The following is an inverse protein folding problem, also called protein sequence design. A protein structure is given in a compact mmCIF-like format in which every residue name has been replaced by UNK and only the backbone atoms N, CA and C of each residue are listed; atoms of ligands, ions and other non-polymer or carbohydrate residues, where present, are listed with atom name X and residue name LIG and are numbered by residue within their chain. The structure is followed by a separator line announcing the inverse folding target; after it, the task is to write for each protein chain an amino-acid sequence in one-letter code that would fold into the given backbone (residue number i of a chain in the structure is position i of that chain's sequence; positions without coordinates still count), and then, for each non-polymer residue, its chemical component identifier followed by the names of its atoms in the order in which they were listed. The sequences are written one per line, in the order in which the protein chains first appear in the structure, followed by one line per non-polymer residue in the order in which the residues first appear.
data_IF_441554942407
#
_entry.id   IF_441554942407
#
_cell.length_a   1.000
_cell.length_b   1.000
_cell.length_c   1.000
_cell.angle_alpha   90.00
_cell.angle_beta   90.00
_cell.angle_gamma   90.00
#
_symmetry.space_group_name_H-M   'P 1'
#
loop_
_entity.id
_entity.type
_entity.pdbx_description
1 polymer ?
#
# COMPACT_ATOMS: atom_id res chain seq x y z
N UNK A 1 -28.41 -33.71 -2.25
CA UNK A 1 -27.90 -33.74 -4.15
C UNK A 1 -27.61 -32.05 -4.19
N UNK A 2 -28.10 -31.24 -4.19
CA UNK A 2 -27.67 -30.11 -4.37
C UNK A 2 -26.70 -29.46 -3.46
N UNK A 3 -26.23 -29.89 -2.53
CA UNK A 3 -25.63 -29.43 -1.66
C UNK A 3 -24.02 -29.55 -2.26
N UNK A 4 -24.05 -29.86 -3.17
CA UNK A 4 -22.69 -30.60 -3.98
C UNK A 4 -21.54 -29.48 -4.79
N UNK A 5 -22.48 -28.32 -5.65
CA UNK A 5 -21.82 -27.45 -5.73
C UNK A 5 -20.90 -26.35 -5.17
N UNK A 6 -21.35 -26.12 -3.98
CA UNK A 6 -20.30 -24.99 -3.38
C UNK A 6 -19.28 -25.88 -2.97
N UNK A 7 -18.42 -26.71 -3.08
CA UNK A 7 -17.21 -27.45 -2.48
C UNK A 7 -16.00 -26.60 -3.97
N UNK A 8 -16.56 -27.29 -5.45
CA UNK A 8 -15.35 -26.88 -6.12
C UNK A 8 -15.17 -25.33 -6.58
N UNK A 9 -15.82 -24.42 -5.98
CA UNK A 9 -15.42 -22.85 -5.87
C UNK A 9 -14.22 -22.70 -4.77
N UNK A 10 -14.28 -23.55 -3.50
CA UNK A 10 -13.20 -22.80 -2.76
C UNK A 10 -11.75 -23.71 -3.04
N UNK A 11 -12.12 -24.99 -3.84
CA UNK A 11 -10.50 -25.38 -3.85
C UNK A 11 -10.37 -24.85 -4.86
N UNK A 12 -10.40 -24.06 -5.91
CA UNK A 12 -10.16 -23.37 -6.87
C UNK A 12 -9.31 -21.61 -6.11
N UNK A 13 -9.84 -21.44 -5.32
CA UNK A 13 -9.26 -20.28 -4.53
C UNK A 13 -7.69 -20.53 -3.97
N UNK A 14 -7.98 -21.81 -3.40
CA UNK A 14 -6.54 -22.16 -2.12
C UNK A 14 -5.42 -22.03 -3.59
N UNK A 15 -5.92 -23.23 -4.87
CA UNK A 15 -4.78 -23.55 -5.83
C UNK A 15 -4.11 -22.18 -6.50
N UNK A 16 -4.72 -21.29 -6.07
CA UNK A 16 -4.76 -19.83 -7.19
C UNK A 16 -3.57 -19.22 -5.94
N UNK A 17 -3.38 -19.42 -4.78
CA UNK A 17 -2.92 -18.72 -3.85
C UNK A 17 -1.49 -19.05 -3.21
N UNK A 18 -1.60 -20.73 -3.52
CA UNK A 18 -0.32 -21.36 -3.29
C UNK A 18 0.99 -20.93 -4.14
N UNK A 19 0.72 -20.33 -5.20
CA UNK A 19 1.95 -20.02 -5.89
C UNK A 19 2.66 -18.70 -5.40
N UNK A 20 2.01 -18.17 -4.93
CA UNK A 20 2.84 -17.09 -4.16
C UNK A 20 3.73 -17.20 -2.68
N UNK A 21 5.17 -16.55 -3.38
CA UNK A 21 6.71 -17.05 -1.93
C UNK A 21 6.05 -15.89 -1.21
N UNK A 22 6.08 -16.56 0.17
CA UNK A 22 5.51 -15.70 1.36
C UNK A 22 6.49 -15.08 1.80
N UNK A 23 7.69 -14.95 1.38
CA UNK A 23 8.88 -13.78 1.82
C UNK A 23 8.53 -12.68 0.76
N UNK A 24 8.26 -12.98 -0.42
CA UNK A 24 7.97 -11.60 -1.73
C UNK A 24 6.17 -11.04 -1.11
N UNK A 25 5.76 -11.91 -0.55
CA UNK A 25 4.33 -11.45 -0.11
C UNK A 25 4.56 -10.39 1.40
N UNK A 26 5.48 -11.00 2.11
CA UNK A 26 5.32 -10.03 3.13
C UNK A 26 6.55 -8.72 3.03
N UNK A 27 7.48 -8.62 1.86
CA UNK A 27 7.84 -7.53 1.95
C UNK A 27 6.94 -6.61 0.93
N UNK A 28 5.90 -6.83 0.36
CA UNK A 28 5.18 -6.29 -0.25
C UNK A 28 3.98 -5.57 0.42
N UNK A 29 3.66 -6.04 1.76
CA UNK A 29 2.90 -6.50 2.76
C UNK A 29 3.55 -4.85 3.88
N UNK A 30 5.14 -4.75 3.81
CA UNK A 30 5.76 -3.91 4.36
C UNK A 30 5.87 -2.63 3.83
N UNK A 31 6.35 -2.93 2.34
CA UNK A 31 5.93 -1.69 1.31
C UNK A 31 4.53 -1.34 2.15
N UNK A 32 3.96 -1.68 1.47
CA UNK A 32 2.56 -0.64 1.77
C UNK A 32 2.38 -0.15 2.81
N UNK A 33 2.52 -0.95 3.64
CA UNK A 33 2.69 -0.02 5.26
C UNK A 33 3.12 1.22 5.82
N UNK A 34 4.65 0.73 4.89
CA UNK A 34 5.80 1.77 4.79
C UNK A 34 4.91 3.10 4.32
N UNK A 35 4.37 3.07 3.05
CA UNK A 35 3.86 4.05 2.15
C UNK A 35 2.60 4.57 2.68
N UNK A 36 1.59 3.61 3.55
CA UNK A 36 0.74 4.29 4.01
C UNK A 36 1.04 5.73 5.14
N UNK A 37 1.91 4.42 5.70
CA UNK A 37 2.01 5.66 7.20
C UNK A 37 3.01 6.79 7.33
N UNK A 38 3.67 6.99 5.89
CA UNK A 38 4.16 7.72 5.02
C UNK A 38 3.05 9.14 4.58
N UNK A 39 1.50 8.53 4.16
CA UNK A 39 0.75 9.69 3.78
C UNK A 39 0.19 9.72 4.70
N UNK A 40 -0.01 9.46 5.77
CA UNK A 40 -0.85 9.35 7.45
C UNK A 40 0.13 10.71 7.93
N UNK A 41 1.62 10.35 8.10
CA UNK A 41 2.46 11.53 8.53
C UNK A 41 1.89 12.80 7.49
N UNK A 42 2.12 12.61 5.79
CA UNK A 42 2.07 14.01 5.46
C UNK A 42 0.56 14.80 6.15
N UNK A 43 -0.84 13.95 5.91
CA UNK A 43 -2.04 14.57 6.39
C UNK A 43 -1.93 14.86 7.56
N UNK A 44 -0.99 14.47 8.76
CA UNK A 44 -1.01 15.15 10.00
C UNK A 44 -0.07 16.39 10.01
N UNK A 45 0.80 16.80 8.88
CA UNK A 45 1.40 17.54 9.29
C UNK A 45 0.61 18.66 8.45
N UNK A 46 -0.02 18.23 7.36
CA UNK A 46 -0.86 19.25 6.53
C UNK A 46 -2.00 20.09 7.74
N UNK A 47 -2.92 18.86 8.36
CA UNK A 47 -3.50 19.55 9.38
C UNK A 47 -3.48 20.25 10.28
N UNK A 48 -2.04 20.23 10.55
CA UNK A 48 -1.27 21.11 11.51
C UNK A 48 -1.15 22.17 11.45
N UNK A 49 -1.04 22.43 10.12
CA UNK A 49 -1.22 24.16 9.43
C UNK A 49 0.42 24.54 8.52
N UNK A 50 1.14 23.55 8.53
CA UNK A 50 2.50 23.30 7.93
C UNK A 50 2.33 23.73 6.81
N UNK A 51 3.35 24.74 5.81
CA UNK A 51 3.18 24.73 4.79
C UNK A 51 2.73 23.53 3.73
N UNK A 52 2.46 23.19 2.69
CA UNK A 52 1.99 22.74 1.86
C UNK A 52 3.39 21.59 1.07
N UNK A 53 4.32 22.43 0.90
CA UNK A 53 5.76 22.58 0.42
C UNK A 53 6.84 21.66 1.30
N UNK A 54 6.72 22.23 2.60
CA UNK A 54 7.64 21.55 3.51
C UNK A 54 6.70 20.44 3.93
N UNK A 55 5.29 19.74 3.96
CA UNK A 55 4.87 18.19 4.08
C UNK A 55 5.24 17.78 3.16
N UNK A 56 5.31 18.06 2.22
CA UNK A 56 5.44 17.06 0.68
C UNK A 56 6.78 17.04 0.88
N UNK A 57 8.10 17.57 1.09
CA UNK A 57 9.18 17.63 0.97
C UNK A 57 9.66 15.93 2.27
N UNK A 58 8.89 16.13 3.10
CA UNK A 58 8.97 15.65 4.31
C UNK A 58 8.04 14.15 3.34
N UNK A 59 7.17 14.37 2.95
CA UNK A 59 6.91 13.02 2.52
C UNK A 59 7.68 12.19 1.13
N UNK A 60 8.48 12.97 0.33
CA UNK A 60 9.45 12.68 -0.58
C UNK A 60 10.41 12.24 0.18
N UNK A 61 10.72 12.45 0.89
CA UNK A 61 12.12 11.95 1.99
C UNK A 61 12.01 10.93 2.38
N UNK A 62 10.90 10.46 2.91
CA UNK A 62 10.07 9.23 4.04
C UNK A 62 9.87 8.09 2.64
N UNK A 63 9.23 8.52 1.34
CA UNK A 63 9.10 7.51 0.47
C UNK A 63 10.38 6.87 -0.62
N UNK A 64 12.07 8.04 -0.33
CA UNK A 64 12.74 7.47 -1.65
C UNK A 64 13.12 6.37 -1.33
N UNK A 65 13.09 5.72 -1.98
CA UNK A 65 13.34 4.18 -3.13
C UNK A 65 12.36 3.40 -2.61
N UNK A 66 11.07 3.81 -2.30
CA UNK A 66 10.07 2.92 -2.15
C UNK A 66 8.68 3.16 -2.97
N UNK A 67 8.71 4.22 -3.29
CA UNK A 67 7.12 4.48 -4.28
C UNK A 67 7.74 5.31 -5.38
N UNK A 68 7.25 5.56 -6.44
CA UNK A 68 7.12 5.97 -7.92
C UNK A 68 7.20 7.60 -7.52
N UNK A 69 8.13 8.63 -7.71
CA UNK A 69 7.53 10.24 -7.82
C UNK A 69 7.58 10.88 -6.47
N UNK A 70 7.80 11.93 -6.44
CA UNK A 70 7.92 12.41 -5.38
C UNK A 70 6.96 12.76 -4.14
N UNK A 71 5.47 12.23 -4.67
CA UNK A 71 4.57 12.34 -3.81
C UNK A 71 4.23 10.88 -2.87
N UNK A 72 4.84 10.12 -3.01
CA UNK A 72 4.89 8.83 -2.61
C UNK A 72 3.80 8.03 -3.62
N UNK A 73 3.86 8.35 -4.74
CA UNK A 73 2.59 7.47 -5.52
C UNK A 73 1.56 8.26 -5.39
N UNK A 74 1.31 9.66 -5.01
CA UNK A 74 0.36 10.54 -5.54
C UNK A 74 0.15 11.43 -6.28
N UNK A 75 -0.84 11.45 -6.57
CA UNK A 75 -0.87 12.46 -8.14
C UNK A 75 -0.59 13.94 -7.74
N UNK A 76 0.34 14.63 -7.50
CA UNK A 76 -0.69 16.66 -6.88
C UNK A 76 -1.43 16.92 -7.84
N UNK A 77 -2.03 17.85 -7.11
CA UNK A 77 -3.20 18.40 -7.37
C UNK A 77 -3.77 20.01 -6.76
N UNK A 78 -3.94 20.47 -7.90
CA UNK A 78 -3.94 21.86 -6.71
C UNK A 78 -5.46 22.51 -7.56
#
# INVERSE_FOLDING_TARGET
MKAVFGFMLAAFALAAQAKEDPAHVKALIDQHRTIAAAHEAAAQCLSSGKDEEVCHAELAKACKGIAIGKLCGMKHKH
#
